data_IF_384113047300
#
_entry.id   IF_384113047300
#
_cell.length_a   1.000
_cell.length_b   1.000
_cell.length_c   1.000
_cell.angle_alpha   90.00
_cell.angle_beta   90.00
_cell.angle_gamma   90.00
#
_symmetry.space_group_name_H-M   'P 1'
#
loop_
_entity.id
_entity.type
_entity.pdbx_description
1 polymer ?
#
# COMPACT_ATOMS: atom_id res chain seq x y z
N UNK A 1 -7.75 0.56 3.98
CA UNK A 1 -9.13 0.98 4.61
C UNK A 1 -10.40 -0.07 4.35
N UNK A 2 -10.95 0.09 5.23
CA UNK A 2 -12.53 -0.50 5.44
C UNK A 2 -13.75 0.05 4.57
N UNK A 3 -14.65 -0.90 4.50
CA UNK A 3 -15.53 -0.41 3.66
C UNK A 3 -16.55 0.89 4.35
N UNK A 4 -16.29 0.94 5.94
CA UNK A 4 -16.78 2.06 6.46
C UNK A 4 -15.66 3.07 6.61
N UNK A 5 -14.73 3.27 6.32
CA UNK A 5 -13.45 4.56 6.32
C UNK A 5 -12.63 3.82 7.48
N UNK A 6 -13.13 2.46 8.48
CA UNK A 6 -12.22 2.82 9.14
C UNK A 6 -10.49 1.91 9.13
N UNK A 7 -9.68 2.26 9.62
CA UNK A 7 -8.28 1.99 9.11
C UNK A 7 -7.77 0.82 9.92
N UNK A 8 -7.40 -0.51 9.27
CA UNK A 8 -6.95 -1.25 10.32
C UNK A 8 -5.55 -1.85 10.24
N UNK A 9 -4.78 -2.16 10.85
CA UNK A 9 -3.15 -2.25 11.09
C UNK A 9 -2.96 -3.04 11.82
N UNK A 10 -1.99 -3.86 10.87
CA UNK A 10 -1.42 -5.19 11.05
C UNK A 10 0.25 -4.95 12.33
N UNK A 11 -0.54 -4.54 13.69
CA UNK A 11 0.59 -4.65 14.32
C UNK A 11 1.35 -5.93 14.89
N UNK A 12 2.26 -6.37 13.81
CA UNK A 12 3.12 -7.33 14.03
C UNK A 12 3.81 -8.03 15.14
N UNK A 13 4.46 -6.54 15.88
CA UNK A 13 5.58 -6.60 17.00
C UNK A 13 4.55 -7.16 18.15
N UNK A 14 3.41 -6.20 18.00
CA UNK A 14 2.44 -6.79 19.14
C UNK A 14 1.34 -8.05 18.96
N UNK A 15 1.07 -8.85 17.76
CA UNK A 15 0.69 -9.52 17.44
C UNK A 15 -0.71 -9.32 17.20
N UNK A 16 -1.21 -8.53 16.86
CA UNK A 16 -2.86 -7.85 16.86
C UNK A 16 -3.12 -7.43 15.54
N UNK A 17 -4.69 -7.04 14.82
CA UNK A 17 -5.02 -6.36 14.15
C UNK A 17 -5.63 -5.20 15.22
N UNK A 18 -5.12 -4.29 15.22
CA UNK A 18 -5.66 -2.96 15.47
C UNK A 18 -6.70 -2.27 14.52
N UNK A 19 -7.84 -1.41 15.10
CA UNK A 19 -8.68 -0.85 14.67
C UNK A 19 -8.62 0.69 14.68
N UNK A 20 -8.39 2.11 14.16
CA UNK A 20 -8.86 3.03 14.01
C UNK A 20 -9.90 4.00 13.68
N UNK A 21 -10.69 4.84 13.93
CA UNK A 21 -11.94 5.24 13.15
C UNK A 21 -11.37 6.20 12.22
N UNK A 22 -12.37 7.05 11.17
CA UNK A 22 -11.75 7.92 9.76
C UNK A 22 -11.00 9.77 10.69
N UNK A 23 -11.77 9.39 12.14
CA UNK A 23 -10.78 10.41 12.94
C UNK A 23 -9.96 10.07 13.34
N UNK A 24 -8.96 9.54 13.65
CA UNK A 24 -8.03 8.66 14.40
C UNK A 24 -8.41 8.52 15.56
N UNK A 25 -9.31 8.15 16.16
CA UNK A 25 -9.55 7.75 17.66
C UNK A 25 -8.95 6.38 17.57
N UNK A 26 -8.52 5.69 18.17
CA UNK A 26 -8.39 4.47 18.31
C UNK A 26 -9.67 3.36 18.82
N UNK A 27 -9.66 2.70 18.03
CA UNK A 27 -11.47 2.03 17.81
C UNK A 27 -10.88 0.67 18.40
N UNK A 28 -9.63 0.09 19.20
CA UNK A 28 -9.13 -0.92 19.97
C UNK A 28 -8.81 -2.05 18.93
N UNK A 29 -8.52 -3.55 19.51
CA UNK A 29 -8.07 -4.63 19.19
C UNK A 29 -8.78 -5.21 18.84
N UNK A 30 -8.97 -5.74 17.26
CA UNK A 30 -9.93 -6.45 16.83
C UNK A 30 -9.68 -7.89 16.69
N UNK A 31 -7.98 -8.26 16.27
CA UNK A 31 -7.68 -9.77 16.31
C UNK A 31 -6.49 -9.60 17.50
N UNK A 32 -6.37 -10.72 17.85
CA UNK A 32 -5.40 -11.18 18.43
C UNK A 32 -4.29 -12.26 18.04
N UNK A 33 -3.04 -12.34 18.53
CA UNK A 33 -1.97 -13.77 18.17
C UNK A 33 -2.10 -13.58 16.68
N UNK A 34 -2.37 -12.27 15.71
CA UNK A 34 -2.04 -13.08 14.42
C UNK A 34 -0.43 -12.06 13.84
N UNK A 35 0.29 -12.18 12.84
CA UNK A 35 1.02 -11.40 12.95
C UNK A 35 1.09 -11.63 10.97
N UNK A 36 0.27 -10.69 10.37
CA UNK A 36 -0.20 -10.37 8.83
C UNK A 36 0.82 -9.76 8.21
N UNK A 37 1.54 -10.16 6.74
CA UNK A 37 2.55 -9.00 6.31
C UNK A 37 1.07 -7.77 5.73
N UNK A 38 -0.04 -8.50 5.13
CA UNK A 38 -1.12 -8.17 4.55
C UNK A 38 -2.38 -8.09 4.87
N UNK A 39 -3.24 -7.01 4.32
CA UNK A 39 -5.20 -6.77 5.22
C UNK A 39 -5.60 -6.69 3.84
N UNK A 40 -6.44 -6.54 3.58
CA UNK A 40 -7.77 -6.06 3.05
C UNK A 40 -9.19 -6.97 3.32
N UNK A 41 -10.07 -6.13 3.01
CA UNK A 41 -11.19 -6.11 2.91
C UNK A 41 -11.98 -6.62 1.55
N UNK A 42 -12.66 -8.23 2.24
CA UNK A 42 -13.13 -8.51 0.39
C UNK A 42 -14.85 -7.69 0.68
N UNK A 43 -15.54 -8.05 -0.59
CA UNK A 43 -16.81 -7.47 -1.25
C UNK A 43 -17.93 -7.69 -0.29
N UNK A 44 -17.77 -8.77 0.99
CA UNK A 44 -18.34 -9.00 1.63
C UNK A 44 -18.96 -8.41 3.21
N UNK A 45 -17.26 -7.15 3.38
CA UNK A 45 -16.69 -7.04 4.53
C UNK A 45 -15.75 -7.80 5.41
N UNK A 46 -15.56 -8.96 5.13
CA UNK A 46 -15.01 -9.94 5.95
C UNK A 46 -13.44 -8.94 6.04
N UNK A 47 -12.52 -9.20 6.69
CA UNK A 47 -11.33 -8.99 6.80
C UNK A 47 -9.79 -10.00 6.26
N UNK A 48 -8.84 -10.12 4.94
CA UNK A 48 -8.93 -10.88 4.78
C UNK A 48 -7.22 -10.64 5.48
N UNK A 49 -6.44 -11.41 5.94
CA UNK A 49 -4.86 -11.03 6.90
C UNK A 49 -4.09 -12.22 6.19
N UNK A 50 -3.46 -11.63 5.31
CA UNK A 50 -2.27 -12.93 4.91
C UNK A 50 -1.19 -12.86 5.88
N UNK A 51 -0.73 -14.16 6.18
CA UNK A 51 0.66 -14.19 7.27
C UNK A 51 1.25 -15.60 6.37
N UNK A 52 2.55 -15.18 5.97
CA UNK A 52 3.10 -15.98 4.87
C UNK A 52 2.51 -16.78 3.92
N UNK A 53 2.05 -18.02 3.74
CA UNK A 53 1.08 -18.71 2.60
C UNK A 53 0.03 -18.55 3.34
N UNK A 54 -0.57 -18.19 4.83
CA UNK A 54 -1.82 -18.19 5.13
C UNK A 54 -2.85 -17.56 4.71
N UNK A 55 -3.75 -17.27 4.88
CA UNK A 55 -4.89 -16.18 4.09
C UNK A 55 -5.71 -16.72 5.35
N UNK A 56 -6.07 -15.85 6.50
CA UNK A 56 -6.84 -15.61 7.72
C UNK A 56 -8.03 -14.80 7.54
N UNK A 57 -9.20 -15.32 6.99
CA UNK A 57 -10.41 -14.86 6.95
C UNK A 57 -11.66 -14.51 8.58
N UNK A 58 -11.24 -13.24 8.41
CA UNK A 58 -12.38 -12.96 10.00
C UNK A 58 -13.77 -11.43 9.47
N UNK A 59 -14.43 -11.85 10.81
CA UNK A 59 -15.57 -10.85 10.33
C UNK A 59 -14.64 -9.49 10.67
N UNK A 60 -15.76 -8.63 10.70
CA UNK A 60 -15.39 -7.15 11.15
C UNK A 60 -15.30 -6.82 12.36
N UNK A 61 -15.50 -8.47 13.39
CA UNK A 61 -15.72 -8.38 15.02
C UNK A 61 -14.40 -8.67 15.06
N UNK A 62 -13.75 -9.23 14.38
CA UNK A 62 -12.49 -10.40 14.84
C UNK A 62 -12.64 -11.55 14.77
N UNK A 63 -14.20 -11.86 14.47
CA UNK A 63 -13.96 -13.67 14.67
C UNK A 63 -13.37 -14.57 13.64
N UNK A 64 -12.67 -15.65 13.53
CA UNK A 64 -12.01 -16.27 12.59
C UNK A 64 -13.37 -17.04 11.73
N UNK A 65 -13.66 -16.83 10.61
CA UNK A 65 -14.45 -17.69 9.66
C UNK A 65 -14.16 -18.44 8.60
N UNK A 66 -13.02 -18.25 8.06
CA UNK A 66 -11.85 -19.19 7.34
C UNK A 66 -10.62 -19.24 7.48
N UNK A 67 -9.56 -20.47 7.27
CA UNK A 67 -8.41 -20.32 7.10
C UNK A 67 -8.08 -20.72 5.66
N UNK A 68 -7.49 -20.20 4.80
CA UNK A 68 -6.71 -20.80 3.34
C UNK A 68 -5.06 -20.71 3.53
N UNK A 69 -4.84 -22.40 3.76
CA UNK A 69 -3.27 -22.78 3.28
C UNK A 69 -3.16 -22.84 1.73
N UNK A 70 -2.32 -22.05 1.34
CA UNK A 70 -1.94 -21.45 0.12
C UNK A 70 -0.76 -22.34 -0.28
N UNK A 71 -0.54 -23.07 -1.51
CA UNK A 71 0.18 -23.76 -2.05
C UNK A 71 2.05 -23.20 -1.82
N UNK A 72 2.89 -23.96 -0.33
CA UNK A 72 3.97 -24.08 -0.11
C UNK A 72 5.09 -23.14 -1.26
N UNK A 73 5.14 -23.86 -2.35
CA UNK A 73 5.87 -23.54 -3.52
C UNK A 73 5.52 -22.52 -4.44
N UNK A 74 4.56 -21.25 -3.37
CA UNK A 74 4.69 -20.48 -4.64
C UNK A 74 5.36 -19.25 -3.85
N UNK A 75 6.01 -18.30 -4.58
CA UNK A 75 6.93 -17.43 -4.40
C UNK A 75 6.77 -16.09 -3.25
N UNK A 76 6.23 -16.32 -2.53
CA UNK A 76 5.76 -15.75 -1.58
C UNK A 76 6.87 -15.07 -0.11
N UNK A 77 7.38 -13.85 -0.66
CA UNK A 77 8.06 -13.48 0.62
C UNK A 77 7.57 -12.11 1.27
N UNK A 78 7.62 -12.45 2.53
CA UNK A 78 6.75 -11.95 3.51
C UNK A 78 7.83 -10.24 3.60
N UNK A 79 6.68 -9.67 3.81
CA UNK A 79 7.47 -7.92 3.69
C UNK A 79 7.72 -7.56 2.13
N UNK A 80 7.74 -8.15 1.57
CA UNK A 80 8.12 -7.32 0.09
C UNK A 80 7.34 -7.10 -0.86
N UNK A 81 6.58 -6.27 -1.36
CA UNK A 81 5.15 -5.64 -2.29
C UNK A 81 3.90 -6.43 -2.08
N UNK A 82 3.60 -7.76 -1.50
CA UNK A 82 2.71 -8.87 -1.18
C UNK A 82 1.64 -8.03 -0.60
N UNK A 83 0.58 -8.53 -1.26
CA UNK A 83 -1.04 -8.09 -0.78
C UNK A 83 -1.56 -9.22 -0.78
N UNK A 84 -2.69 -9.07 -0.17
CA UNK A 84 -3.96 -10.28 -0.40
C UNK A 84 -5.08 -8.75 -0.51
N UNK A 85 -6.32 -9.52 -1.20
CA UNK A 85 -7.11 -8.90 -2.47
C UNK A 85 -8.29 -9.89 -2.17
N UNK A 86 -9.64 -9.09 -2.48
CA UNK A 86 -10.60 -10.04 -3.37
C UNK A 86 -10.92 -9.72 -4.99
N UNK A 87 -11.15 -10.34 -5.47
CA UNK A 87 -11.63 -9.97 -6.94
C UNK A 87 -12.52 -11.31 -7.47
N UNK A 88 -13.72 -10.21 -7.65
CA UNK A 88 -15.04 -10.95 -8.08
C UNK A 88 -15.42 -12.17 -6.97
N UNK A 89 -15.11 -12.34 -5.44
CA UNK A 89 -15.46 -13.29 -4.97
C UNK A 89 -14.06 -14.30 -4.66
N UNK A 90 -13.10 -14.41 -5.30
CA UNK A 90 -11.66 -15.00 -5.33
C UNK A 90 -10.92 -14.33 -4.28
N UNK A 91 -9.97 -15.25 -3.36
CA UNK A 91 -9.06 -14.74 -2.63
C UNK A 91 -7.19 -14.45 -3.58
N UNK A 92 -7.25 -13.39 -3.87
CA UNK A 92 -6.15 -12.96 -4.65
C UNK A 92 -4.37 -12.87 -3.32
N UNK A 93 -3.31 -13.18 -3.70
CA UNK A 93 -2.54 -12.95 -3.75
C UNK A 93 -0.68 -12.82 -4.79
N UNK A 94 -0.16 -11.46 -4.34
CA UNK A 94 0.84 -11.33 -5.41
C UNK A 94 2.27 -11.63 -4.89
N UNK A 95 3.07 -12.24 -5.68
CA UNK A 95 4.59 -12.37 -5.64
C UNK A 95 5.21 -10.99 -5.92
N UNK A 96 6.57 -10.97 -5.23
CA UNK A 96 7.29 -9.72 -5.71
C UNK A 96 7.60 -9.27 -7.11
N UNK A 97 7.44 -9.94 -8.27
CA UNK A 97 7.02 -9.39 -9.54
C UNK A 97 5.99 -9.26 -9.87
N UNK A 98 4.98 -9.17 -9.03
CA UNK A 98 3.39 -8.80 -9.80
C UNK A 98 2.44 -10.38 -10.15
N UNK A 99 3.29 -11.22 -9.95
CA UNK A 99 2.41 -12.27 -10.54
C UNK A 99 1.11 -12.74 -9.54
N UNK A 100 -0.01 -12.29 -10.10
CA UNK A 100 -1.76 -12.72 -8.98
C UNK A 100 -1.61 -14.50 -9.07
N UNK A 101 -2.12 -14.82 -7.99
CA UNK A 101 -2.57 -16.00 -7.74
C UNK A 101 -3.96 -15.86 -7.25
N UNK A 102 -4.95 -16.05 -7.96
CA UNK A 102 -6.72 -15.99 -7.55
C UNK A 102 -7.02 -17.89 -7.18
N UNK A 103 -7.39 -17.71 -5.72
CA UNK A 103 -7.87 -18.91 -4.99
C UNK A 103 -9.73 -18.74 -4.92
N UNK A 104 -10.00 -20.15 -4.57
CA UNK A 104 -11.06 -20.28 -4.36
C UNK A 104 -11.68 -20.02 -2.55
N UNK A 105 -12.26 -19.05 -1.75
CA UNK A 105 -12.10 -19.22 -0.65
C UNK A 105 -12.54 -20.06 -0.05
N UNK A 106 -14.03 -20.66 -0.64
CA UNK A 106 -14.16 -21.95 0.40
C UNK A 106 -13.46 -23.46 -0.19
N UNK A 107 -12.29 -23.52 -0.64
CA UNK A 107 -10.76 -24.31 -0.27
C UNK A 107 -10.18 -23.92 0.75
N UNK A 108 -10.35 -24.39 1.59
CA UNK A 108 -8.94 -24.21 2.76
C UNK A 108 -7.76 -24.70 2.73
N UNK A 109 -7.59 -26.10 1.32
CA UNK A 109 -6.25 -26.09 1.31
C UNK A 109 -6.06 -26.41 -0.24
N UNK A 110 -6.49 -25.17 -0.92
CA UNK A 110 -5.99 -25.49 -2.53
C UNK A 110 -4.83 -25.67 -2.85
N UNK A 111 -4.66 -26.60 -3.75
CA UNK A 111 -3.32 -27.39 -4.64
C UNK A 111 -3.12 -26.71 -5.41
N UNK A 112 -3.63 -25.46 -5.98
CA UNK A 112 -3.21 -24.57 -7.57
C UNK A 112 -4.18 -23.40 -7.52
N UNK A 113 -3.35 -22.08 -8.36
CA UNK A 113 -5.14 -20.99 -8.23
C UNK A 113 -5.47 -21.41 -9.28
N UNK A 114 -6.93 -21.09 -9.33
CA UNK A 114 -7.69 -21.09 -10.79
C UNK A 114 -7.31 -20.13 -11.75
N UNK A 115 -6.36 -19.15 -10.97
CA UNK A 115 -6.16 -18.52 -12.29
C UNK A 115 -4.19 -17.68 -11.53
N UNK A 116 -3.42 -17.21 -13.14
CA UNK A 116 -2.51 -16.46 -12.74
C UNK A 116 -2.49 -16.05 -13.85
N UNK A 117 -1.87 -14.46 -13.19
CA UNK A 117 -1.46 -13.63 -14.66
C UNK A 117 -0.40 -12.56 -13.83
N UNK A 118 0.03 -11.62 -15.05
CA UNK A 118 0.71 -10.61 -14.27
C UNK A 118 -0.03 -9.08 -13.91
N UNK A 119 0.12 -8.62 -12.99
CA UNK A 119 -0.94 -7.48 -12.18
C UNK A 119 -1.97 -7.70 -11.90
N UNK A 120 -2.82 -6.76 -10.99
CA UNK A 120 -4.10 -6.89 -10.55
C UNK A 120 -4.74 -6.60 -11.87
N UNK A 121 -6.23 -6.54 -11.58
CA UNK A 121 -7.72 -6.18 -12.68
C UNK A 121 -7.74 -4.67 -12.18
N UNK A 122 -7.57 -3.73 -12.69
CA UNK A 122 -7.47 -2.21 -12.18
C UNK A 122 -8.56 -1.22 -13.28
N UNK A 123 -9.77 -0.91 -13.29
CA UNK A 123 -10.60 0.14 -13.35
C UNK A 123 -10.07 1.60 -12.80
N UNK A 124 -8.87 1.70 -12.87
CA UNK A 124 -8.28 3.20 -12.37
C UNK A 124 -7.26 3.44 -11.73
N UNK A 125 -6.19 2.83 -11.43
CA UNK A 125 -5.02 2.91 -10.93
C UNK A 125 -4.10 2.31 -11.17
N UNK A 126 -3.29 3.19 -11.93
CA UNK A 126 -1.51 2.86 -12.42
C UNK A 126 -0.50 3.10 -11.08
N UNK A 127 0.09 1.93 -10.46
CA UNK A 127 1.38 2.74 -9.48
C UNK A 127 2.14 2.26 -10.41
N UNK A 128 2.84 3.17 -10.47
CA UNK A 128 4.47 3.60 -10.64
C UNK A 128 5.65 3.37 -10.22
N UNK A 129 6.23 3.10 -9.72
CA UNK A 129 7.68 3.39 -9.19
C UNK A 129 8.78 3.74 -9.59
N UNK A 130 9.51 4.80 -9.59
CA UNK A 130 10.74 5.42 -10.50
C UNK A 130 11.93 5.76 -9.25
N UNK A 131 13.04 5.12 -9.98
CA UNK A 131 14.26 5.67 -9.26
C UNK A 131 14.60 7.25 -9.80
N UNK A 132 15.57 8.10 -8.90
CA UNK A 132 16.06 9.16 -9.66
C UNK A 132 17.09 9.16 -8.98
N UNK A 133 18.11 9.10 -9.76
CA UNK A 133 19.38 8.94 -9.96
C UNK A 133 20.11 10.26 -10.81
N UNK A 134 20.66 11.20 -10.16
CA UNK A 134 21.67 11.77 -11.36
C UNK A 134 20.98 12.48 -12.30
N UNK A 135 19.62 13.37 -11.77
CA UNK A 135 18.46 13.96 -12.77
C UNK A 135 17.73 12.84 -13.88
N UNK A 136 18.28 11.51 -13.99
CA UNK A 136 17.66 10.29 -14.40
C UNK A 136 17.02 9.72 -13.98
N UNK A 137 15.59 9.85 -14.26
CA UNK A 137 14.28 8.98 -13.88
C UNK A 137 14.64 7.62 -14.56
N UNK A 138 14.73 6.34 -13.67
CA UNK A 138 14.23 5.32 -14.64
C UNK A 138 13.05 4.25 -13.61
N UNK A 139 12.08 3.58 -14.81
CA UNK A 139 11.06 3.29 -14.14
C UNK A 139 11.93 2.17 -13.43
N UNK A 140 11.07 2.30 -11.92
CA UNK A 140 11.71 0.63 -11.23
C UNK A 140 10.82 -0.39 -11.22
N UNK A 141 9.02 -0.05 -11.33
CA UNK A 141 8.03 -1.40 -11.18
C UNK A 141 6.91 -0.55 -11.88
N UNK A 142 6.15 -0.97 -13.16
CA UNK A 142 4.70 -0.52 -13.57
C UNK A 142 3.79 -1.25 -12.74
N UNK A 143 2.68 -1.27 -12.50
CA UNK A 143 1.32 -1.64 -12.11
C UNK A 143 0.77 -1.64 -13.54
N UNK A 144 -0.28 -2.46 -14.40
CA UNK A 144 -1.26 -2.56 -15.40
C UNK A 144 -0.23 -1.75 -16.31
N UNK A 145 0.52 -2.21 -16.77
CA UNK A 145 1.00 -2.11 -18.17
C UNK A 145 0.58 -3.48 -18.82
N UNK A 146 -0.26 -2.93 -20.14
CA UNK A 146 -0.65 -4.34 -20.54
C UNK A 146 0.50 -5.28 -21.39
N UNK A 147 0.32 -6.22 -21.74
CA UNK A 147 1.36 -6.72 -22.62
C UNK A 147 1.86 -6.59 -23.99
N UNK A 148 1.24 -5.09 -24.26
CA UNK A 148 1.98 -4.23 -25.44
C UNK A 148 3.02 -3.48 -24.82
N UNK A 149 3.98 -4.19 -24.74
CA UNK A 149 5.49 -3.46 -24.74
C UNK A 149 5.76 -2.05 -24.98
N UNK A 150 6.00 -1.68 -23.68
CA UNK A 150 6.28 -0.09 -23.73
C UNK A 150 5.37 0.86 -24.44
N UNK A 151 4.41 0.95 -24.90
CA UNK A 151 3.40 1.98 -25.71
C UNK A 151 3.67 3.51 -25.27
N UNK A 152 5.01 3.82 -25.54
CA UNK A 152 5.13 5.10 -25.30
C UNK A 152 4.18 6.02 -24.67
N UNK A 153 3.99 5.78 -23.65
CA UNK A 153 3.07 6.23 -22.64
C UNK A 153 4.33 7.92 -22.33
N UNK A 154 3.50 8.55 -23.31
CA UNK A 154 4.18 9.81 -23.31
C UNK A 154 4.75 10.23 -21.81
N UNK A 155 5.91 10.29 -21.73
CA UNK A 155 6.70 10.49 -20.54
C UNK A 155 6.45 12.45 -20.32
N UNK A 156 5.08 12.41 -19.56
CA UNK A 156 4.55 13.52 -19.22
C UNK A 156 5.57 13.21 -17.71
N UNK A 157 6.92 13.16 -17.61
CA UNK A 157 7.79 13.09 -16.42
C UNK A 157 7.41 14.96 -16.40
N UNK A 158 7.06 14.96 -15.60
CA UNK A 158 7.14 16.80 -14.48
C UNK A 158 8.63 16.10 -13.85
N UNK A 159 9.28 17.10 -14.43
CA UNK A 159 10.79 17.30 -14.08
C UNK A 159 10.33 18.77 -13.13
N UNK A 160 10.29 18.49 -12.15
CA UNK A 160 10.40 19.99 -11.57
C UNK A 160 12.11 19.71 -11.01
N UNK A 161 12.69 20.96 -11.75
CA UNK A 161 14.13 21.94 -11.46
C UNK A 161 14.67 21.09 -10.07
N UNK A 162 14.89 19.99 -9.74
CA UNK A 162 15.75 19.25 -8.45
C UNK A 162 17.31 19.90 -8.58
N UNK A 163 16.83 20.36 -6.85
CA UNK A 163 18.36 20.44 -6.73
C UNK A 163 19.41 19.34 -6.34
N UNK A 164 20.69 19.80 -6.48
CA UNK A 164 22.03 18.47 -5.85
C UNK A 164 21.47 17.44 -4.90
N UNK A 165 20.35 17.50 -4.21
CA UNK A 165 20.08 16.14 -3.25
C UNK A 165 19.80 15.30 -4.11
N UNK A 166 20.32 13.77 -3.33
CA UNK A 166 19.75 12.66 -3.72
C UNK A 166 18.56 12.22 -3.37
N UNK A 167 17.85 11.82 -4.02
CA UNK A 167 16.50 10.60 -3.32
C UNK A 167 16.22 9.91 -3.83
N UNK A 168 15.97 8.87 -3.07
CA UNK A 168 16.20 6.96 -3.26
C UNK A 168 14.29 7.03 -3.31
N UNK A 169 13.62 6.52 -4.16
CA UNK A 169 12.25 5.86 -3.81
C UNK A 169 11.21 7.13 -3.86
N UNK A 170 10.26 7.30 -4.36
CA UNK A 170 9.08 7.67 -4.91
C UNK A 170 7.71 6.94 -5.15
N UNK A 171 7.07 6.70 -4.42
CA UNK A 171 5.98 6.19 -4.33
C UNK A 171 4.36 6.82 -4.42
N UNK A 172 4.01 6.70 -5.80
CA UNK A 172 3.23 7.83 -6.26
C UNK A 172 1.94 6.94 -6.02
N UNK A 173 0.75 7.85 -5.24
CA UNK A 173 -0.18 7.86 -5.26
C UNK A 173 -1.53 8.24 -6.15
N UNK A 174 -1.64 7.91 -7.51
CA UNK A 174 -2.84 7.92 -8.28
C UNK A 174 -4.31 7.81 -7.63
N UNK A 175 -4.78 9.10 -6.92
CA UNK A 175 -6.50 9.38 -6.84
C UNK A 175 -6.45 10.18 -6.33
N UNK A 176 -7.94 11.09 -7.14
CA UNK A 176 -8.39 12.22 -7.38
C UNK A 176 -8.56 13.19 -5.60
N UNK A 177 -7.81 12.98 -5.18
CA UNK A 177 -7.42 14.00 -3.56
C UNK A 177 -8.26 15.39 -4.13
N UNK A 178 -9.19 15.90 -3.55
CA UNK A 178 -9.94 17.23 -3.50
C UNK A 178 -10.53 17.11 -5.09
N UNK A 179 -11.11 18.56 -4.88
CA UNK A 179 -12.03 18.19 -5.80
C UNK A 179 -11.01 19.19 -7.58
N UNK A 180 -9.83 18.92 -7.53
CA UNK A 180 -9.03 19.01 -8.73
C UNK A 180 -8.11 18.41 -8.61
N UNK A 181 -8.00 17.43 -9.38
CA UNK A 181 -6.87 15.90 -9.69
C UNK A 181 -5.99 16.59 -9.38
N UNK A 182 -4.93 16.28 -7.95
CA UNK A 182 -3.63 16.20 -7.63
C UNK A 182 -3.12 15.21 -7.41
N UNK A 183 -1.51 15.22 -7.93
CA UNK A 183 -0.94 13.67 -7.78
C UNK A 183 0.15 14.57 -6.34
N UNK A 184 0.04 13.32 -5.32
CA UNK A 184 0.76 13.39 -4.26
C UNK A 184 1.75 11.76 -4.49
N UNK A 185 3.14 12.27 -3.92
CA UNK A 185 4.00 11.59 -3.94
C UNK A 185 4.98 11.71 -2.49
N UNK A 186 5.12 10.37 -2.54
CA UNK A 186 6.42 9.65 -1.19
C UNK A 186 7.79 10.34 -2.02
N UNK A 187 8.57 11.12 -1.57
CA UNK A 187 9.96 11.32 -1.80
C UNK A 187 10.83 11.23 -0.26
N UNK A 188 12.14 10.40 -0.13
CA UNK A 188 12.80 10.15 0.97
C UNK A 188 14.12 11.23 -0.24
N UNK A 189 14.66 11.90 0.94
CA UNK A 189 15.61 12.71 0.50
C UNK A 189 16.99 12.73 1.49
N UNK A 190 17.70 11.98 0.76
CA UNK A 190 19.13 11.51 1.32
C UNK A 190 20.25 12.56 1.53
N UNK A 191 20.37 13.46 2.42
CA UNK A 191 21.45 14.54 2.83
C UNK A 191 22.84 13.81 3.62
N UNK A 192 23.35 14.09 3.89
CA UNK A 192 24.76 13.87 4.40
C UNK A 192 24.59 13.48 5.86
N UNK A 193 23.85 13.88 6.49
CA UNK A 193 23.64 13.57 7.58
C UNK A 193 22.17 13.11 8.05
N UNK A 194 21.21 13.46 7.38
CA UNK A 194 19.81 12.71 7.57
C UNK A 194 19.27 12.56 6.24
N UNK A 195 17.78 11.98 6.64
CA UNK A 195 17.45 11.30 6.01
C UNK A 195 16.13 11.87 5.91
N UNK A 196 15.87 12.47 4.79
CA UNK A 196 14.04 13.40 5.43
C UNK A 196 13.15 12.74 4.72
N UNK A 197 11.84 12.33 4.88
CA UNK A 197 10.42 11.88 4.43
C UNK A 197 9.64 13.32 3.68
N UNK A 198 9.31 13.75 2.88
CA UNK A 198 8.64 14.52 2.06
C UNK A 198 7.48 13.69 1.30
N UNK A 199 6.19 14.36 1.65
CA UNK A 199 5.09 14.33 0.86
C UNK A 199 5.12 15.43 -0.15
N UNK A 200 4.54 15.35 -1.68
CA UNK A 200 4.52 16.60 -1.99
C UNK A 200 3.40 16.21 -2.70
N UNK A 201 3.07 17.44 -2.80
CA UNK A 201 1.50 17.60 -4.12
C UNK A 201 1.78 18.80 -5.15
N UNK A 202 1.42 17.90 -6.37
CA UNK A 202 1.72 18.16 -7.67
C UNK A 202 0.36 18.42 -8.49
N UNK A 203 0.14 19.58 -9.17
CA UNK A 203 -1.22 20.28 -9.79
C UNK A 203 -1.13 19.11 -11.14
N UNK A 204 -2.13 18.92 -11.82
CA UNK A 204 -2.02 17.84 -13.15
C UNK A 204 -1.19 17.82 -14.08
N UNK A 205 -0.64 19.58 -14.21
CA UNK A 205 0.60 19.56 -14.85
C UNK A 205 2.15 19.24 -14.72
N UNK A 206 2.00 18.96 -13.12
CA UNK A 206 2.88 18.11 -12.18
C UNK A 206 3.96 19.51 -11.71
N UNK A 207 3.13 20.98 -11.44
CA UNK A 207 3.93 21.94 -10.59
C UNK A 207 3.47 21.41 -9.24
N UNK A 208 4.58 21.55 -8.63
CA UNK A 208 4.18 21.45 -7.08
C UNK A 208 3.67 22.74 -6.33
N UNK A 209 2.70 22.21 -5.89
CA UNK A 209 1.82 23.04 -5.17
C UNK A 209 1.88 23.04 -3.62
N UNK A 210 2.73 22.57 -2.97
CA UNK A 210 2.86 21.86 -1.32
C UNK A 210 3.61 21.08 -1.40
N UNK A 211 4.63 20.91 -0.38
CA UNK A 211 5.41 19.83 0.29
C UNK A 211 5.41 19.94 1.75
N UNK A 212 5.05 18.81 2.26
CA UNK A 212 5.11 18.60 4.07
C UNK A 212 6.10 17.65 4.59
N UNK A 213 6.70 18.24 5.05
CA UNK A 213 8.13 17.27 5.81
C UNK A 213 6.85 16.11 6.71
N UNK A 214 7.30 14.94 6.63
CA UNK A 214 6.86 13.75 7.35
C UNK A 214 8.16 13.23 8.87
N UNK A 215 7.64 13.05 9.63
CA UNK A 215 8.19 12.63 10.76
C UNK A 215 9.34 11.09 10.01
N UNK A 216 10.49 11.11 9.78
CA UNK A 216 11.20 9.82 9.35
C UNK A 216 11.97 9.13 10.56
N UNK A 217 10.88 8.52 11.53
CA UNK A 217 11.40 7.63 12.95
C UNK A 217 10.57 5.99 12.79
N UNK A 218 10.75 5.32 11.71
CA UNK A 218 10.06 4.03 11.95
C UNK A 218 10.50 3.10 12.22
N UNK A 219 10.68 2.99 13.53
CA UNK A 219 11.00 1.22 14.00
C UNK A 219 11.30 0.18 13.13
N UNK A 220 10.50 -0.06 12.09
CA UNK A 220 10.64 -1.29 11.36
C UNK A 220 10.52 -0.17 9.48
N UNK A 221 11.30 -0.65 9.08
CA UNK A 221 11.23 -0.04 7.48
C UNK A 221 9.95 -0.74 6.19
N UNK A 222 8.93 -1.73 6.74
CA UNK A 222 8.63 -2.97 5.66
C UNK A 222 7.19 -2.50 5.56
N UNK A 223 6.64 -1.26 6.23
CA UNK A 223 5.03 -0.94 6.34
C UNK A 223 4.86 0.04 5.17
N UNK A 224 3.57 0.09 4.54
CA UNK A 224 2.79 1.29 4.22
C UNK A 224 2.71 2.02 4.86
N UNK A 225 3.73 3.27 4.63
CA UNK A 225 3.74 4.52 5.76
C UNK A 225 2.73 5.40 5.68
N UNK A 226 1.78 5.95 5.11
CA UNK A 226 0.86 6.68 4.95
C UNK A 226 -0.15 6.27 3.52
N UNK A 227 -1.73 6.53 3.69
CA UNK A 227 -2.41 6.33 3.25
C UNK A 227 -3.42 7.65 2.80
N UNK A 228 -3.86 7.93 1.69
CA UNK A 228 -4.44 9.01 1.27
C UNK A 228 -5.73 8.98 1.02
N UNK A 229 -6.98 9.87 1.42
CA UNK A 229 -8.21 9.57 1.16
C UNK A 229 -8.31 10.56 0.71
N UNK A 230 -9.54 10.15 -0.22
CA UNK A 230 -10.31 10.67 -1.15
C UNK A 230 -10.75 12.58 -0.84
N UNK A 231 -10.98 12.79 0.45
CA UNK A 231 -11.27 14.24 0.79
C UNK A 231 -9.74 14.91 1.11
N UNK A 232 -8.54 14.37 0.77
CA UNK A 232 -7.23 15.40 0.93
C UNK A 232 -6.35 15.04 1.76
N UNK A 233 -7.17 14.07 2.95
CA UNK A 233 -6.31 13.71 4.36
C UNK A 233 -5.41 12.74 3.77
N UNK A 234 -4.02 12.88 4.35
CA UNK A 234 -3.02 12.28 4.45
C UNK A 234 -2.87 11.74 5.83
N UNK A 235 -3.24 10.49 6.01
CA UNK A 235 -3.00 9.58 7.37
C UNK A 235 -1.15 9.01 7.23
N UNK A 236 -0.78 9.73 8.27
CA UNK A 236 0.84 8.75 8.63
C UNK A 236 0.56 7.89 9.84
N UNK A 237 1.37 6.29 9.25
CA UNK A 237 1.45 5.87 10.09
C UNK A 237 2.96 6.09 10.76
N UNK A 238 3.34 5.47 12.15
CA UNK A 238 4.32 5.50 12.58
C UNK A 238 4.84 4.24 13.37
N UNK A 239 5.63 3.92 13.56
CA UNK A 239 5.88 2.65 14.13
C UNK A 239 6.85 2.40 15.32
N UNK A 240 6.57 2.47 16.33
CA UNK A 240 7.56 3.30 17.71
C UNK A 240 7.70 1.73 18.67
N UNK A 241 8.82 1.50 19.45
CA UNK A 241 8.59 0.82 20.35
C UNK A 241 7.31 0.51 21.03
N UNK A 242 6.55 1.03 21.24
CA UNK A 242 5.16 1.03 22.34
C UNK A 242 4.13 1.02 21.27
N UNK A 243 4.24 0.54 19.91
CA UNK A 243 3.31 0.24 19.01
C UNK A 243 2.80 1.65 17.58
N UNK A 244 2.28 1.19 17.64
CA UNK A 244 1.84 1.97 16.04
C UNK A 244 0.79 3.56 16.73
N UNK A 245 1.42 4.51 16.18
CA UNK A 245 0.63 5.60 16.13
C UNK A 245 0.41 6.07 14.94
N UNK A 246 -0.68 7.55 14.62
CA UNK A 246 -1.18 7.94 13.59
C UNK A 246 -0.70 9.55 13.92
N UNK A 247 -0.97 9.99 12.84
CA UNK A 247 -0.82 11.30 12.38
C UNK A 247 -1.68 11.41 11.33
N UNK A 248 -2.32 12.72 11.42
CA UNK A 248 -2.89 12.68 9.60
C UNK A 248 -2.86 14.82 9.49
N UNK A 249 -3.01 14.77 8.50
CA UNK A 249 -2.79 16.55 8.25
C UNK A 249 -3.40 16.28 6.49
N UNK A 250 -4.96 17.94 6.21
CA UNK A 250 -4.97 17.69 5.05
C UNK A 250 -3.87 18.05 4.24
N UNK A 251 -3.82 17.51 3.31
CA UNK A 251 -2.72 17.98 2.08
C UNK A 251 -3.02 18.49 0.85
N UNK A 252 -4.46 17.84 0.63
CA UNK A 252 -5.25 19.02 -0.96
C UNK A 252 -6.58 19.87 -0.03
N UNK A 253 -6.91 20.53 -0.51
CA UNK A 253 -8.15 21.60 0.13
C UNK A 253 -9.25 20.91 0.06
#
# INVERSE_FOLDING_TARGET
>A
MSPDADIYVADTIHRQIKRWHPNGQFGGIVVHNVRPTALAFDNRGNLLALEAHTVKVFSKQGELRRTLRLPENLPLIEGYAQEVFDENGLVGVNDPDETVYLFDPNLPTPKEPLQIRKGRRGEGGRRIFSRIENRKVELAIAENADERGPATVQHAFITPRFSDTIRLGAVIYRGMAGAKPSIICETEEIGPQSVRLVVRVLASDGKETAAYELPNRYFTTVYEKFEVLPDGTLWQMLTTPQGVTFTSRRVVP
#
